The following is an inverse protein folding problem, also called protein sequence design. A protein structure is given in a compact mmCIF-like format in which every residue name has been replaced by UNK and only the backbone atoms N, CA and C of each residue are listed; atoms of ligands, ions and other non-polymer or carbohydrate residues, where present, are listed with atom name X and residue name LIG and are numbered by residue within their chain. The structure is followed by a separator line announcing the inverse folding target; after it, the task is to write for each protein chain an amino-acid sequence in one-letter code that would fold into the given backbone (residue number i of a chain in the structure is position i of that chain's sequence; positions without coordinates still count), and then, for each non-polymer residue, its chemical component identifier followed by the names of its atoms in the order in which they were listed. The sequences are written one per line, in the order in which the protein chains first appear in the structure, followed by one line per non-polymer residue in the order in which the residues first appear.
data_IF_086901284963
#
_entry.id   IF_086901284963
#
_cell.length_a   1.000
_cell.length_b   1.000
_cell.length_c   1.000
_cell.angle_alpha   90.00
_cell.angle_beta   90.00
_cell.angle_gamma   90.00
#
_symmetry.space_group_name_H-M   'P 1'
#
loop_
_entity.id
_entity.type
_entity.pdbx_description
1 polymer ?
#
# COMPACT_ATOMS: atom_id res chain seq x y z
N UNK A 1 1.68 20.08 -2.42
CA UNK A 1 0.60 19.78 -2.26
C UNK A 1 0.33 18.85 -3.68
N UNK A 2 -0.42 18.27 -3.41
CA UNK A 2 -0.43 16.67 -4.85
C UNK A 2 -0.31 15.36 -3.81
N UNK A 3 -1.62 14.39 -4.80
CA UNK A 3 -1.22 13.34 -3.97
C UNK A 3 -0.07 12.12 -4.58
N UNK A 4 0.05 11.38 -3.50
CA UNK A 4 1.02 10.35 -3.82
C UNK A 4 0.18 9.53 -3.90
N UNK A 5 0.59 8.69 -5.31
CA UNK A 5 -0.59 7.78 -5.10
C UNK A 5 0.19 6.36 -5.03
N UNK A 6 -0.76 5.48 -3.92
CA UNK A 6 -0.49 4.02 -3.11
C UNK A 6 -0.36 2.94 -4.32
N UNK A 7 0.69 2.25 -4.98
CA UNK A 7 0.37 1.29 -6.12
C UNK A 7 1.07 0.13 -4.83
N UNK A 8 0.67 -1.31 -5.49
CA UNK A 8 1.32 -2.20 -5.27
C UNK A 8 2.58 -2.82 -5.34
N UNK A 9 3.72 -2.72 -4.89
CA UNK A 9 5.05 -2.71 -5.34
C UNK A 9 5.56 -4.18 -5.88
N UNK A 10 6.72 -4.14 -6.95
CA UNK A 10 6.84 -5.62 -7.14
C UNK A 10 8.06 -5.46 -5.85
N UNK A 11 7.64 -6.76 -5.62
CA UNK A 11 8.65 -7.70 -4.49
C UNK A 11 9.19 -8.79 -4.90
N UNK A 12 8.90 -9.37 -5.75
CA UNK A 12 10.38 -9.67 -6.70
C UNK A 12 9.90 -9.93 -8.04
N UNK A 13 11.18 -10.11 -8.92
CA UNK A 13 11.09 -10.24 -10.34
C UNK A 13 9.67 -11.43 -10.66
N UNK A 14 9.13 -12.16 -9.65
CA UNK A 14 8.81 -13.26 -9.92
C UNK A 14 7.52 -13.15 -9.84
N UNK A 15 6.96 -12.17 -9.42
CA UNK A 15 6.00 -11.64 -8.50
C UNK A 15 4.77 -10.98 -9.48
N UNK A 16 3.77 -11.19 -10.03
CA UNK A 16 2.70 -10.21 -11.00
C UNK A 16 1.78 -9.58 -9.86
N UNK A 17 1.70 -10.44 -9.02
CA UNK A 17 0.46 -10.30 -8.27
C UNK A 17 0.55 -10.50 -6.55
N UNK A 18 -0.25 -9.74 -5.59
CA UNK A 18 -0.39 -10.03 -4.67
C UNK A 18 -1.37 -9.21 -3.90
N UNK A 19 -1.56 -10.17 -2.89
CA UNK A 19 -3.09 -10.09 -2.06
C UNK A 19 -2.91 -8.96 -1.10
N UNK A 20 -3.75 -8.07 -0.58
CA UNK A 20 -3.78 -6.71 0.20
C UNK A 20 -4.10 -7.08 1.83
N UNK A 21 -3.44 -7.65 2.48
CA UNK A 21 -4.07 -8.56 3.64
C UNK A 21 -4.59 -7.46 4.78
N UNK A 22 -3.94 -6.48 4.58
CA UNK A 22 -4.05 -5.44 5.99
C UNK A 22 -4.05 -3.61 5.65
N UNK A 23 -4.45 -2.59 6.24
CA UNK A 23 -3.81 -1.39 6.37
C UNK A 23 -3.74 -1.45 8.18
N UNK A 24 -2.54 -1.00 8.03
CA UNK A 24 -1.53 -0.93 9.14
C UNK A 24 -1.90 0.68 9.86
N UNK A 25 -2.58 1.39 9.25
CA UNK A 25 -3.17 3.04 9.61
C UNK A 25 -5.06 2.75 9.10
N UNK A 26 -5.74 3.97 9.69
CA UNK A 26 -6.87 4.32 8.91
C UNK A 26 -7.15 5.13 7.91
N UNK A 27 -8.18 5.08 7.48
CA UNK A 27 -8.17 5.93 6.07
C UNK A 27 -8.21 7.63 7.24
N UNK A 28 -7.75 8.91 6.88
CA UNK A 28 -7.75 9.49 7.22
C UNK A 28 -6.72 10.40 8.11
N UNK A 29 -6.05 9.15 8.35
CA UNK A 29 -4.88 9.25 9.37
C UNK A 29 -3.65 9.98 9.18
N UNK A 30 -3.02 10.58 9.78
CA UNK A 30 -1.83 11.12 9.24
C UNK A 30 -0.96 10.35 9.48
N UNK A 31 0.18 10.40 8.25
CA UNK A 31 1.51 9.02 8.32
C UNK A 31 2.59 9.90 7.54
N UNK A 32 3.92 9.52 8.24
CA UNK A 32 4.86 10.03 7.98
C UNK A 32 5.27 9.78 6.97
N UNK A 33 6.38 9.73 5.91
CA UNK A 33 7.62 9.34 5.16
C UNK A 33 8.23 8.12 5.69
N UNK A 34 7.87 6.78 5.07
CA UNK A 34 8.89 5.48 6.13
C UNK A 34 8.46 5.03 6.87
N UNK A 35 6.82 5.29 7.60
CA UNK A 35 6.15 4.79 8.39
C UNK A 35 5.20 3.20 7.84
N UNK A 36 5.51 1.87 8.35
CA UNK A 36 4.21 1.10 7.58
C UNK A 36 2.85 1.34 7.72
N UNK A 37 2.16 1.05 6.28
CA UNK A 37 1.32 1.75 6.00
C UNK A 37 0.35 0.43 5.92
N UNK A 38 0.91 -0.77 5.39
CA UNK A 38 -0.05 -1.65 4.99
C UNK A 38 0.47 -2.72 4.48
N UNK A 39 0.05 -3.96 4.42
CA UNK A 39 0.71 -5.40 4.32
C UNK A 39 0.54 -6.05 3.00
N UNK A 40 1.02 -6.41 2.24
CA UNK A 40 0.82 -7.73 1.09
C UNK A 40 1.18 -8.67 1.42
N UNK A 41 0.78 -9.84 0.95
CA UNK A 41 1.03 -11.34 0.98
C UNK A 41 1.45 -12.00 -0.62
N UNK A 42 2.33 -12.60 -0.55
CA UNK A 42 2.45 -13.29 -1.96
C UNK A 42 2.42 -14.82 -1.45
N UNK A 43 2.33 -15.47 -2.66
CA UNK A 43 2.69 -17.20 -1.89
C UNK A 43 4.04 -17.80 -1.19
N UNK A 44 4.33 -16.45 -0.65
CA UNK A 44 5.61 -16.90 0.04
C UNK A 44 6.22 -16.18 0.59
N UNK A 45 5.79 -14.80 0.32
CA UNK A 45 6.38 -13.81 1.97
C UNK A 45 5.04 -13.02 1.85
N UNK A 46 4.97 -11.85 3.07
CA UNK A 46 4.20 -11.30 3.46
C UNK A 46 5.22 -10.04 3.92
N UNK A 47 4.74 -9.30 3.73
CA UNK A 47 5.85 -7.90 3.41
C UNK A 47 5.00 -6.53 3.91
N UNK A 48 5.44 -5.41 4.91
CA UNK A 48 4.80 -4.56 5.17
C UNK A 48 5.43 -3.35 4.29
N UNK A 49 4.65 -2.40 3.66
CA UNK A 49 4.82 -1.37 2.82
C UNK A 49 4.71 0.04 3.28
N UNK A 50 6.06 0.72 3.86
CA UNK A 50 6.09 1.97 4.01
C UNK A 50 5.58 2.70 3.11
N UNK A 51 4.88 4.24 3.63
CA UNK A 51 4.73 5.71 3.14
C UNK A 51 5.36 5.81 2.60
N UNK A 52 5.53 6.33 0.86
CA UNK A 52 6.03 6.65 0.14
C UNK A 52 6.11 8.56 0.44
N UNK A 53 5.24 9.12 1.02
CA UNK A 53 5.52 10.44 1.13
C UNK A 53 5.00 10.87 2.76
N UNK A 54 4.66 11.50 2.98
CA UNK A 54 4.12 11.91 4.30
C UNK A 54 2.72 13.28 4.12
N UNK A 55 1.33 12.87 4.56
CA UNK A 55 0.14 13.26 4.53
C UNK A 55 -1.10 12.10 4.83
N UNK A 56 -2.01 12.61 4.57
CA UNK A 56 -3.61 12.19 4.86
C UNK A 56 -3.50 10.77 4.28
N UNK A 57 -3.96 9.97 4.64
CA UNK A 57 -3.71 8.64 3.77
C UNK A 57 -5.53 8.41 3.29
N UNK A 58 -5.70 8.08 2.40
CA UNK A 58 -6.94 7.52 2.11
C UNK A 58 -6.70 5.91 1.11
N UNK A 59 -7.43 5.32 1.29
CA UNK A 59 -7.27 4.11 0.77
C UNK A 59 -8.99 3.46 -0.23
N UNK A 60 -8.46 3.54 -1.35
CA UNK A 60 -9.38 2.73 -2.53
C UNK A 60 -9.70 1.65 -2.58
N UNK A 61 -8.21 0.29 -2.40
CA UNK A 61 -8.59 -0.52 -2.72
C UNK A 61 -8.98 -1.39 -1.50
N UNK A 62 -9.45 -2.67 -1.08
CA UNK A 62 -10.06 -3.18 0.34
C UNK A 62 -9.01 -4.62 0.22
N UNK A 63 -8.92 -4.65 1.52
CA UNK A 63 -8.17 -6.13 2.19
C UNK A 63 -8.86 -7.34 1.76
N UNK A 64 -8.27 -8.21 1.48
CA UNK A 64 -8.62 -9.83 1.26
C UNK A 64 -8.64 -9.37 -0.13
N UNK A 65 -7.96 -8.82 -1.17
CA UNK A 65 -8.03 -8.66 -2.44
C UNK A 65 -6.72 -8.86 -2.74
N UNK A 66 -6.85 -9.66 -4.04
CA UNK A 66 -5.49 -9.62 -4.99
C UNK A 66 -5.35 -8.47 -5.83
N UNK A 67 -4.30 -7.87 -6.28
CA UNK A 67 -3.84 -6.76 -7.30
C UNK A 67 -3.17 -7.33 -7.90
N UNK A 68 -3.09 -6.57 -9.19
CA UNK A 68 -1.86 -6.64 -10.10
C UNK A 68 -0.86 -5.74 -9.49
N UNK A 69 0.59 -5.97 -9.58
CA UNK A 69 1.72 -5.50 -8.89
C UNK A 69 1.45 -4.05 -10.27
N UNK A 70 1.80 -2.42 -9.34
CA UNK A 70 1.12 -1.36 -9.89
C UNK A 70 -0.05 -0.77 -9.45
N UNK A 71 -1.01 -1.94 -9.58
CA UNK A 71 -2.07 -1.41 -9.28
C UNK A 71 -2.82 -0.09 -8.13
N UNK A 72 -3.08 0.83 -8.42
CA UNK A 72 -3.78 2.12 -7.29
C UNK A 72 -4.41 1.31 -6.23
N UNK A 73 -4.24 1.66 -4.82
CA UNK A 73 -4.48 0.74 -3.62
C UNK A 73 -5.24 2.19 -2.49
N UNK A 74 -4.75 3.49 -2.78
CA UNK A 74 -4.89 4.44 -2.15
C UNK A 74 -3.98 5.64 -2.44
N UNK A 75 -4.16 6.25 -1.74
CA UNK A 75 -3.55 7.69 -2.23
C UNK A 75 -3.16 8.43 -1.20
N UNK A 76 -1.75 8.93 -0.49
CA UNK A 76 -1.39 10.28 0.27
C UNK A 76 -1.52 11.44 0.16
N UNK A 77 -2.60 11.92 0.72
CA UNK A 77 -2.80 13.71 0.32
C UNK A 77 -1.47 14.52 0.53
N UNK A 78 -0.98 14.92 0.26
CA UNK A 78 0.31 16.32 0.88
C UNK A 78 0.14 17.33 1.20
#
# INVERSE_FOLDING_TARGET
MGDFVIRIPRVSVAVSEAELTDFLVDAGEHVEEGTPIYVIATEKVEQEIEAGASGIVQWTGQVGTTYDIGAEIGVITT
#
